data_IF_953977467027
#
_entry.id   IF_953977467027
#
_cell.length_a   1.000
_cell.length_b   1.000
_cell.length_c   1.000
_cell.angle_alpha   90.00
_cell.angle_beta   90.00
_cell.angle_gamma   90.00
#
_symmetry.space_group_name_H-M   'P 1'
#
loop_
_entity.id
_entity.type
_entity.pdbx_description
1 polymer ?
#
# COMPACT_ATOMS: atom_id res chain seq x y z
N UNK A 1 12.07 -5.42 9.27
CA UNK A 1 12.94 -4.07 9.45
C UNK A 1 12.20 -2.89 10.03
N UNK A 2 11.26 -2.75 9.42
CA UNK A 2 10.40 -1.44 9.90
C UNK A 2 9.02 -1.86 10.72
N UNK A 3 9.07 -0.95 12.32
CA UNK A 3 7.56 -1.88 12.15
C UNK A 3 6.96 -0.90 13.17
N UNK A 4 5.46 -0.56 13.09
CA UNK A 4 4.37 -0.21 13.52
C UNK A 4 4.03 -1.01 14.96
N UNK A 5 3.03 -0.32 15.49
CA UNK A 5 2.34 -0.99 16.82
C UNK A 5 1.83 -2.43 16.60
N UNK A 6 0.95 -2.19 15.47
CA UNK A 6 0.69 -3.67 15.04
C UNK A 6 1.45 -4.97 13.70
N UNK A 7 2.13 -3.82 12.79
CA UNK A 7 2.22 -4.82 11.72
C UNK A 7 4.16 -4.67 11.78
N UNK A 8 4.71 -5.41 11.20
CA UNK A 8 5.97 -4.77 10.93
C UNK A 8 6.23 -5.15 8.98
N UNK A 9 6.96 -4.24 8.69
CA UNK A 9 7.19 -4.09 6.43
C UNK A 9 8.73 -4.99 6.74
N UNK A 10 8.70 -6.06 6.18
CA UNK A 10 9.50 -6.85 5.88
C UNK A 10 10.18 -7.24 4.40
N UNK A 11 11.05 -7.53 4.04
CA UNK A 11 11.14 -8.10 2.81
C UNK A 11 10.06 -9.62 2.63
N UNK A 12 9.97 -9.76 1.22
CA UNK A 12 8.98 -11.08 0.92
C UNK A 12 10.16 -12.32 1.26
N UNK A 13 9.44 -13.32 1.65
CA UNK A 13 9.98 -14.58 1.66
C UNK A 13 9.28 -15.62 0.92
N UNK A 14 10.29 -16.65 0.46
CA UNK A 14 9.59 -17.80 -0.30
C UNK A 14 8.50 -18.42 0.22
N UNK A 15 7.87 -18.29 1.61
CA UNK A 15 6.90 -18.92 1.76
C UNK A 15 5.65 -18.09 1.36
N UNK A 16 5.86 -16.77 1.43
CA UNK A 16 5.08 -15.44 1.21
C UNK A 16 4.31 -16.09 -0.35
N UNK A 17 4.94 -16.78 -1.16
CA UNK A 17 4.42 -16.79 -2.69
C UNK A 17 2.81 -17.11 -2.46
N UNK A 18 2.95 -18.70 -2.06
CA UNK A 18 1.10 -19.18 -1.97
C UNK A 18 0.41 -18.53 -1.81
N UNK A 19 0.46 -17.25 -0.91
CA UNK A 19 -0.04 -16.64 -0.50
C UNK A 19 -0.48 -15.49 -0.98
N UNK A 20 0.46 -15.12 -2.11
CA UNK A 20 0.33 -13.93 -2.69
C UNK A 20 -0.61 -13.98 -3.74
N UNK A 21 -0.03 -15.54 -4.56
CA UNK A 21 -1.19 -16.23 -5.18
C UNK A 21 -2.37 -16.05 -5.23
N UNK A 22 -2.78 -16.67 -3.89
CA UNK A 22 -3.93 -16.99 -3.86
C UNK A 22 -4.76 -15.09 -3.48
N UNK A 23 -4.50 -14.15 -3.08
CA UNK A 23 -4.87 -13.18 -3.06
C UNK A 23 -5.35 -12.36 -4.68
N UNK A 24 -4.20 -12.82 -5.28
CA UNK A 24 -4.15 -12.28 -6.45
C UNK A 24 -5.12 -13.25 -7.50
N UNK A 25 -5.52 -14.17 -7.47
CA UNK A 25 -6.73 -15.19 -7.71
C UNK A 25 -8.26 -14.87 -7.07
N UNK A 26 -8.12 -13.71 -6.05
CA UNK A 26 -9.22 -13.46 -5.24
C UNK A 26 -9.90 -12.37 -5.57
N UNK A 27 -10.91 -12.36 -6.39
CA UNK A 27 -11.18 -10.97 -7.19
C UNK A 27 -12.27 -10.01 -5.89
N UNK A 28 -12.64 -11.11 -4.81
CA UNK A 28 -13.28 -9.80 -3.74
C UNK A 28 -11.60 -9.24 -3.26
N UNK A 29 -10.57 -9.37 -2.94
CA UNK A 29 -9.22 -9.09 -3.04
C UNK A 29 -8.88 -7.68 -3.59
N UNK A 30 -8.98 -8.12 -5.40
CA UNK A 30 -7.98 -7.73 -6.05
C UNK A 30 -9.67 -6.34 -6.65
N UNK A 31 -10.54 -6.45 -6.70
CA UNK A 31 -11.27 -5.44 -7.05
C UNK A 31 -11.11 -4.48 -6.88
N UNK A 32 -10.72 -3.91 -5.31
CA UNK A 32 -10.64 -2.69 -5.02
C UNK A 32 -9.38 -1.99 -4.65
N UNK A 33 -7.90 -3.10 -5.42
CA UNK A 33 -6.62 -3.10 -4.79
C UNK A 33 -5.79 -2.78 -6.08
N UNK A 34 -6.69 -2.91 -7.59
CA UNK A 34 -5.59 -3.31 -8.98
C UNK A 34 -6.38 -2.26 -9.97
N UNK A 35 -6.01 -1.35 -10.42
CA UNK A 35 -6.70 -0.85 -11.64
C UNK A 35 -6.64 -1.35 -12.94
N UNK A 36 -5.49 -2.68 -12.82
CA UNK A 36 -5.93 -3.76 -14.35
C UNK A 36 -6.57 -4.25 -14.41
N UNK A 37 -6.46 -5.00 -15.78
CA UNK A 37 -7.55 -6.27 -16.33
C UNK A 37 -7.24 -7.57 -14.75
N UNK A 38 -8.37 -7.89 -14.20
CA UNK A 38 -8.02 -8.76 -13.48
C UNK A 38 -8.33 -10.22 -14.14
N UNK A 39 -7.54 -11.19 -14.35
CA UNK A 39 -7.17 -12.61 -14.91
C UNK A 39 -6.50 -13.26 -14.07
N UNK A 40 -6.72 -14.61 -14.07
CA UNK A 40 -5.63 -15.51 -13.58
C UNK A 40 -4.13 -15.51 -13.23
N UNK A 41 -3.94 -15.66 -12.22
CA UNK A 41 -2.48 -15.48 -12.29
C UNK A 41 -1.56 -16.90 -11.64
N UNK A 42 -0.46 -17.17 -12.27
CA UNK A 42 0.24 -18.62 -11.98
C UNK A 42 1.45 -18.16 -11.39
N UNK A 43 1.82 -19.09 -10.34
CA UNK A 43 2.79 -19.37 -10.05
C UNK A 43 3.92 -18.39 -10.06
N UNK A 44 4.05 -19.00 -11.22
CA UNK A 44 5.54 -17.92 -12.08
C UNK A 44 5.03 -16.35 -12.38
N UNK A 45 4.24 -16.24 -12.24
CA UNK A 45 3.65 -14.73 -12.83
C UNK A 45 4.08 -13.69 -11.14
N UNK A 46 3.51 -14.81 -10.10
CA UNK A 46 3.71 -13.94 -9.08
C UNK A 46 4.86 -14.30 -8.30
N UNK A 47 5.70 -15.24 -8.52
CA UNK A 47 7.61 -15.17 -8.39
C UNK A 47 7.96 -14.45 -9.25
N UNK A 48 7.48 -14.06 -10.48
CA UNK A 48 8.58 -12.82 -10.91
C UNK A 48 7.85 -11.85 -10.87
N UNK A 49 6.78 -11.51 -10.31
CA UNK A 49 6.28 -9.79 -9.13
C UNK A 49 7.20 -9.74 -8.14
N UNK A 50 6.97 -10.97 -7.44
CA UNK A 50 8.22 -10.75 -6.27
C UNK A 50 9.13 -10.60 -6.69
N UNK A 51 9.76 -11.05 -7.41
CA UNK A 51 11.64 -11.15 -7.29
C UNK A 51 11.79 -9.80 -8.57
N UNK A 52 11.11 -8.72 -9.31
CA UNK A 52 11.25 -7.91 -9.82
C UNK A 52 10.72 -6.29 -9.13
N UNK A 53 9.73 -6.16 -8.28
CA UNK A 53 9.62 -5.64 -6.97
C UNK A 53 10.14 -5.21 -5.88
N UNK A 54 11.47 -5.99 -5.64
CA UNK A 54 12.33 -5.80 -4.39
C UNK A 54 13.82 -5.17 -5.07
N UNK A 55 13.16 -5.05 -6.46
CA UNK A 55 15.05 -4.26 -6.82
C UNK A 55 15.62 -2.68 -6.77
N UNK A 56 16.25 -2.10 -5.97
CA UNK A 56 16.59 -0.74 -6.45
C UNK A 56 16.87 -0.58 -8.23
N UNK A 57 16.55 -0.96 -8.76
CA UNK A 57 16.76 -0.58 -10.50
C UNK A 57 15.18 -0.42 -10.71
N UNK A 58 14.26 -0.92 -9.80
CA UNK A 58 12.93 -1.07 -10.72
C UNK A 58 12.05 0.47 -10.18
N UNK A 59 12.92 1.36 -8.91
CA UNK A 59 11.71 2.46 -9.02
C UNK A 59 10.59 1.65 -8.04
N UNK A 60 10.88 0.80 -7.90
CA UNK A 60 9.43 0.13 -6.99
C UNK A 60 9.84 0.00 -5.47
N UNK A 61 9.30 0.25 -4.68
CA UNK A 61 9.81 -0.27 -3.21
C UNK A 61 8.46 -0.69 -2.43
N UNK A 62 8.72 -2.77 -2.06
CA UNK A 62 7.50 -3.11 -1.87
C UNK A 62 8.37 -3.95 -0.67
N UNK A 63 6.80 -4.26 0.64
CA UNK A 63 7.13 -4.94 1.71
C UNK A 63 5.86 -6.08 1.91
N UNK A 64 6.44 -6.99 2.59
CA UNK A 64 5.52 -7.96 3.23
C UNK A 64 5.08 -7.14 4.26
N UNK A 65 4.09 -7.23 4.73
CA UNK A 65 2.94 -6.62 5.76
C UNK A 65 3.05 -7.92 6.72
N UNK A 66 3.47 -7.85 7.68
CA UNK A 66 3.74 -9.51 9.08
C UNK A 66 3.37 -8.42 10.14
N UNK A 67 2.24 -9.38 10.77
CA UNK A 67 1.68 -9.78 12.21
C UNK A 67 2.48 -9.29 13.04
N UNK A 68 2.75 -8.39 13.91
CA UNK A 68 4.06 -8.47 15.23
C UNK A 68 3.33 -9.55 16.62
N UNK A 69 1.77 -10.27 16.41
CA UNK A 69 1.52 -10.71 17.69
C UNK A 69 2.17 -12.81 17.06
N UNK A 70 2.02 -12.98 15.78
CA UNK A 70 2.00 -13.97 15.76
C UNK A 70 3.05 -14.12 14.14
N UNK A 71 3.18 -13.30 13.82
CA UNK A 71 4.31 -13.38 12.41
C UNK A 71 3.65 -14.09 11.31
N UNK A 72 2.36 -13.79 11.17
CA UNK A 72 1.58 -14.19 10.08
C UNK A 72 1.53 -13.20 8.84
N UNK A 73 2.16 -13.63 7.31
CA UNK A 73 1.95 -12.50 6.58
C UNK A 73 0.23 -12.36 6.17
N UNK A 74 -0.23 -11.26 5.94
CA UNK A 74 -1.66 -10.17 5.80
C UNK A 74 -1.52 -9.65 4.52
N UNK A 75 -0.81 -9.41 3.84
CA UNK A 75 -0.69 -8.67 2.33
C UNK A 75 0.36 -8.06 2.44
N UNK A 76 0.67 -7.29 1.39
CA UNK A 76 1.49 -6.05 0.87
C UNK A 76 1.22 -5.02 0.72
N UNK A 77 2.63 -3.76 0.93
CA UNK A 77 2.46 -2.57 0.39
C UNK A 77 4.03 -1.78 0.04
N UNK A 78 3.98 -0.52 -0.74
CA UNK A 78 4.84 -0.26 -1.01
C UNK A 78 4.68 0.85 -2.17
N UNK A 79 5.80 1.70 -2.02
CA UNK A 79 5.85 2.79 -3.18
C UNK A 79 5.87 2.76 -4.49
N UNK A 80 5.16 2.89 -5.57
CA UNK A 80 5.08 3.24 -6.88
C UNK A 80 5.68 4.30 -7.27
N UNK A 81 5.84 4.25 -8.46
CA UNK A 81 6.13 5.67 -9.62
C UNK A 81 6.73 6.77 -8.73
N UNK A 82 7.93 6.03 -8.50
CA UNK A 82 8.71 7.01 -7.77
C UNK A 82 9.37 8.06 -8.34
N UNK A 83 9.38 9.12 -8.33
CA UNK A 83 9.55 10.59 -8.92
C UNK A 83 10.66 11.15 -8.37
N UNK A 84 12.11 10.62 -8.21
CA UNK A 84 13.12 11.54 -7.72
C UNK A 84 13.54 13.25 -7.10
N UNK A 85 13.45 13.54 -8.66
CA UNK A 85 13.03 14.78 -9.17
C UNK A 85 12.16 15.52 -8.37
N UNK A 86 10.73 15.43 -8.47
CA UNK A 86 9.98 15.74 -7.45
C UNK A 86 9.72 15.41 -6.13
N UNK A 87 10.49 14.57 -5.60
CA UNK A 87 10.43 13.80 -4.28
C UNK A 87 9.07 12.88 -3.87
N UNK A 88 8.16 12.55 -4.83
CA UNK A 88 6.97 12.05 -4.64
C UNK A 88 6.87 10.67 -4.87
N UNK A 89 5.88 9.78 -4.49
CA UNK A 89 5.85 8.21 -4.76
C UNK A 89 4.19 8.26 -4.89
N UNK A 90 3.82 7.27 -5.18
CA UNK A 90 2.43 6.78 -4.95
C UNK A 90 2.43 5.43 -4.24
N UNK A 91 1.35 5.30 -3.21
CA UNK A 91 1.59 4.58 -2.15
C UNK A 91 0.79 3.76 -2.64
N UNK A 92 0.66 1.71 -2.62
CA UNK A 92 -0.40 0.86 -2.67
C UNK A 92 -0.42 -0.30 -1.40
N UNK A 93 -1.42 -0.51 -1.41
CA UNK A 93 -1.38 -1.47 0.21
C UNK A 93 -2.37 -2.30 -0.06
N UNK A 94 -2.35 -3.86 -0.31
CA UNK A 94 -3.33 -4.51 -0.07
C UNK A 94 -3.51 -5.71 1.08
N UNK A 95 -4.48 -5.47 1.84
CA UNK A 95 -4.37 -6.70 3.06
C UNK A 95 -5.52 -7.64 2.44
N UNK A 96 -4.63 -8.83 2.05
CA UNK A 96 -4.96 -9.83 1.10
C UNK A 96 -6.09 -10.77 2.32
N UNK A 97 -5.39 -11.15 4.03
CA UNK A 97 -6.19 -11.82 5.22
C UNK A 97 -7.40 -11.46 5.46
N UNK A 98 -8.83 -11.84 4.86
CA UNK A 98 -10.38 -11.19 5.38
C UNK A 98 -10.31 -10.66 6.86
N UNK A 99 -10.04 -12.09 7.46
CA UNK A 99 -10.35 -11.51 8.71
C UNK A 99 -9.19 -10.87 9.70
N UNK A 100 -8.08 -9.60 8.85
CA UNK A 100 -7.25 -9.25 9.29
C UNK A 100 -8.00 -7.74 8.67
N UNK A 101 -8.82 -7.38 7.97
CA UNK A 101 -9.57 -6.07 7.52
C UNK A 101 -10.81 -5.50 8.97
N UNK A 102 -10.21 -4.73 8.98
CA UNK A 102 -11.18 -3.60 10.30
C UNK A 102 -10.52 -3.32 11.30
N UNK A 103 -9.19 -3.89 11.46
CA UNK A 103 -8.92 -4.06 12.94
C UNK A 103 -7.35 -3.42 13.22
N UNK A 104 -7.22 -2.53 12.08
CA UNK A 104 -5.95 -1.38 12.25
C UNK A 104 -4.96 -1.50 11.56
N UNK A 105 -4.50 -2.81 11.11
CA UNK A 105 -3.80 -3.44 10.49
C UNK A 105 -2.83 -2.43 9.58
N UNK A 106 -3.99 -2.28 8.37
CA UNK A 106 -3.62 -1.52 6.78
C UNK A 106 -3.53 0.12 7.42
N UNK A 107 -4.22 0.75 8.53
CA UNK A 107 -3.36 1.95 9.14
C UNK A 107 -2.37 2.23 9.56
N UNK A 108 -1.90 1.02 10.43
CA UNK A 108 -0.68 0.81 10.91
C UNK A 108 0.90 0.60 9.76
N UNK A 109 0.14 -0.13 8.81
CA UNK A 109 0.98 -0.28 7.44
C UNK A 109 1.63 0.49 6.77
N UNK A 110 0.11 1.78 6.53
CA UNK A 110 0.21 2.84 5.96
C UNK A 110 0.99 3.43 6.51
N UNK A 111 1.09 4.10 7.88
CA UNK A 111 1.70 4.93 8.45
C UNK A 111 3.29 4.65 8.65
N UNK A 112 3.21 2.99 8.65
CA UNK A 112 4.53 2.82 8.81
C UNK A 112 5.36 2.96 7.73
N UNK A 113 4.77 2.77 6.73
CA UNK A 113 5.74 2.96 5.00
C UNK A 113 5.71 4.79 4.75
N UNK A 114 4.33 5.60 5.11
CA UNK A 114 5.08 6.90 4.96
C UNK A 114 6.08 7.63 5.57
N UNK A 115 6.07 6.71 7.11
CA UNK A 115 7.15 7.29 7.82
C UNK A 115 8.93 6.58 7.20
N UNK A 116 9.01 5.50 6.59
CA UNK A 116 10.12 4.88 5.46
C UNK A 116 9.98 5.86 4.66
N UNK A 117 8.94 6.20 3.66
CA UNK A 117 9.13 7.05 2.58
C UNK A 117 9.52 8.88 2.56
N UNK A 118 9.28 9.02 4.09
CA UNK A 118 9.67 10.40 4.43
C UNK A 118 11.01 10.63 5.06
N UNK A 119 11.81 9.61 6.11
CA UNK A 119 12.86 9.97 6.65
C UNK A 119 13.96 8.81 6.11
N UNK A 120 13.61 7.62 5.29
CA UNK A 120 14.93 7.21 4.51
C UNK A 120 14.64 7.65 2.87
N UNK A 121 13.81 7.68 2.51
CA UNK A 121 14.00 7.88 1.23
C UNK A 121 13.62 9.57 0.72
N UNK A 122 13.60 10.43 1.50
CA UNK A 122 13.29 11.50 1.52
C UNK A 122 12.51 12.35 0.93
N UNK A 123 11.65 11.52 0.55
CA UNK A 123 10.26 12.13 -0.05
C UNK A 123 9.47 13.45 0.75
N UNK A 124 8.85 14.05 -0.40
CA UNK A 124 8.36 15.32 0.24
C UNK A 124 6.81 15.03 0.15
N UNK A 125 6.63 14.47 -1.20
CA UNK A 125 5.18 14.17 -0.67
C UNK A 125 5.05 12.77 -1.47
N UNK A 126 3.82 12.15 -0.58
CA UNK A 126 2.70 10.69 -0.59
C UNK A 126 1.64 10.61 -1.28
N UNK A 127 1.49 10.01 -2.60
CA UNK A 127 -0.33 9.87 -3.35
C UNK A 127 -0.53 8.81 -3.14
N UNK A 128 -2.11 8.44 -2.79
CA UNK A 128 -2.34 7.32 -3.23
C UNK A 128 -3.95 7.64 -4.09
N UNK A 129 -3.95 6.62 -5.28
CA UNK A 129 -5.39 6.33 -5.72
C UNK A 129 -6.21 5.42 -5.10
N UNK A 130 -7.68 6.04 -4.72
CA UNK A 130 -8.81 4.91 -4.16
C UNK A 130 -9.78 5.20 -5.12
N UNK A 131 -10.43 3.77 -5.45
CA UNK A 131 -11.28 4.07 -6.28
C UNK A 131 -12.35 4.40 -5.03
N UNK A 132 -13.48 4.86 -6.04
CA UNK A 132 -14.58 6.07 -5.06
C UNK A 132 -15.33 4.39 -4.51
N UNK A 133 -15.66 2.97 -5.22
CA UNK A 133 -16.33 2.09 -4.77
C UNK A 133 -15.48 1.82 -3.14
N UNK A 134 -14.73 1.43 -2.83
CA UNK A 134 -13.12 1.30 -1.74
C UNK A 134 -13.92 1.86 -0.31
N UNK A 135 -14.28 1.91 0.30
CA UNK A 135 -15.05 3.10 0.55
C UNK A 135 -14.11 2.80 2.53
N UNK A 136 -13.86 1.41 2.57
CA UNK A 136 -12.65 1.01 3.32
C UNK A 136 -11.69 1.69 3.31
N UNK A 137 -11.19 1.83 2.09
CA UNK A 137 -9.68 2.08 2.08
C UNK A 137 -9.56 3.79 2.35
N UNK A 138 -10.68 4.65 1.36
CA UNK A 138 -10.91 5.95 1.83
C UNK A 138 -10.84 6.24 3.05
N UNK A 139 -11.25 5.84 3.44
CA UNK A 139 -11.35 5.88 5.60
C UNK A 139 -10.05 5.90 6.18
N UNK A 140 -9.69 4.49 5.52
CA UNK A 140 -8.22 4.21 6.20
C UNK A 140 -7.09 4.85 5.78
N UNK A 141 -6.80 5.97 4.53
CA UNK A 141 -5.86 6.69 4.07
C UNK A 141 -6.27 7.92 5.08
N UNK A 142 -7.36 8.50 5.03
CA UNK A 142 -7.90 9.83 5.80
C UNK A 142 -7.65 9.56 7.28
N UNK A 143 -7.76 8.49 7.78
CA UNK A 143 -7.56 8.39 9.50
C UNK A 143 -5.92 8.61 9.21
N UNK A 144 -5.15 7.79 8.28
CA UNK A 144 -3.94 8.24 8.35
C UNK A 144 -3.25 9.54 7.96
N UNK A 145 -3.96 10.73 8.11
CA UNK A 145 -3.69 11.78 7.46
C UNK A 145 -3.53 12.15 5.89
N UNK A 146 -4.03 11.50 5.10
CA UNK A 146 -4.27 12.20 3.88
C UNK A 146 -5.01 12.89 3.88
N UNK A 147 -5.38 14.22 3.23
CA UNK A 147 -6.17 14.96 2.73
C UNK A 147 -6.51 14.52 1.23
N UNK A 148 -7.80 14.96 0.82
CA UNK A 148 -8.05 14.66 -0.30
C UNK A 148 -7.72 15.91 -1.48
N UNK A 149 -7.31 15.57 -2.89
CA UNK A 149 -6.76 16.97 -3.64
C UNK A 149 -7.52 16.70 -4.99
N UNK A 150 -8.15 15.84 -4.92
CA UNK A 150 -8.45 15.93 -6.64
C UNK A 150 -9.93 14.55 -6.74
N UNK A 151 -10.44 14.48 -7.43
CA UNK A 151 -11.08 13.72 -8.20
C UNK A 151 -10.80 13.04 -10.16
N UNK A 152 -10.44 12.20 -10.12
CA UNK A 152 -10.27 11.49 -11.93
C UNK A 152 -11.88 11.48 -12.31
N UNK A 153 -12.43 11.78 -12.81
CA UNK A 153 -13.86 11.07 -12.90
C UNK A 153 -14.18 9.89 -14.26
N UNK A 154 -14.73 8.95 -14.21
CA UNK A 154 -14.77 8.05 -14.78
C UNK A 154 -13.16 7.12 -15.28
N UNK A 155 -12.35 7.39 -14.55
CA UNK A 155 -11.37 6.59 -14.62
C UNK A 155 -11.16 5.29 -14.54
N UNK A 156 -11.82 4.71 -14.17
CA UNK A 156 -11.19 2.88 -13.65
C UNK A 156 -13.28 2.51 -14.66
N UNK A 157 -12.68 1.07 -15.01
CA UNK A 157 -13.93 0.73 -16.18
C UNK A 157 -13.73 -0.68 -15.23
N UNK A 158 -15.00 -1.14 -13.81
CA UNK A 158 -15.12 -2.11 -13.11
C UNK A 158 -16.40 -3.09 -12.91
N UNK A 159 -16.84 -3.71 -13.40
CA UNK A 159 -17.98 -4.45 -13.26
C UNK A 159 -19.14 -3.86 -14.24
N UNK A 160 -18.47 -3.75 -15.62
CA UNK A 160 -19.49 -2.95 -16.50
C UNK A 160 -19.82 -1.52 -16.06
N UNK A 161 -18.91 -0.82 -15.38
CA UNK A 161 -19.80 0.63 -14.66
C UNK A 161 -18.17 1.36 -14.66
N UNK A 162 -17.77 2.64 -15.42
CA UNK A 162 -17.23 3.40 -15.07
C UNK A 162 -16.94 4.29 -13.42
N UNK A 163 -15.92 4.22 -13.10
CA UNK A 163 -15.97 4.62 -11.52
C UNK A 163 -14.88 5.63 -11.48
N UNK A 164 -15.34 6.67 -10.50
CA UNK A 164 -14.10 7.88 -10.03
C UNK A 164 -13.19 7.03 -9.25
N UNK A 165 -12.18 7.60 -9.35
CA UNK A 165 -10.54 7.69 -8.57
C UNK A 165 -10.31 8.93 -7.74
N UNK A 166 -10.61 8.23 -6.48
CA UNK A 166 -9.89 10.02 -5.93
C UNK A 166 -8.56 9.64 -5.96
N UNK A 167 -7.70 11.03 -5.75
CA UNK A 167 -6.52 11.48 -5.37
C UNK A 167 -6.37 12.13 -4.43
N UNK A 168 -5.29 11.21 -3.32
CA UNK A 168 -5.48 11.57 -1.78
C UNK A 168 -3.53 11.63 -1.90
N UNK A 169 -3.41 12.45 -0.95
CA UNK A 169 -1.71 13.30 -1.10
C UNK A 169 -1.78 13.50 0.79
N UNK A 170 -0.44 13.19 0.89
CA UNK A 170 0.10 13.73 1.98
C UNK A 170 1.36 14.42 1.76
N UNK A 171 1.57 15.39 2.63
CA UNK A 171 2.81 16.16 2.40
C UNK A 171 3.61 15.90 3.99
N UNK A 172 5.27 16.29 3.68
CA UNK A 172 6.01 15.69 4.70
C UNK A 172 5.42 16.30 6.23
N UNK A 173 5.50 17.96 6.23
CA UNK A 173 5.11 18.73 7.36
C UNK A 173 3.64 18.46 7.99
N UNK A 174 3.11 18.29 7.24
CA UNK A 174 1.81 17.93 7.44
C UNK A 174 1.60 16.68 8.53
N UNK A 175 2.48 15.73 8.20
CA UNK A 175 2.58 14.00 8.41
C UNK A 175 3.47 14.17 9.96
N UNK A 176 4.22 15.04 9.90
CA UNK A 176 5.44 15.85 11.08
C UNK A 176 4.27 16.55 12.25
N UNK A 177 2.89 17.14 11.96
CA UNK A 177 2.40 18.01 12.54
C UNK A 177 1.40 16.96 13.52
N UNK A 178 1.59 15.73 13.47
CA UNK A 178 1.28 14.30 14.29
C UNK A 178 2.07 13.98 15.33
N UNK A 179 1.61 14.37 16.55
CA UNK A 179 2.59 14.21 17.43
C UNK A 179 3.31 12.42 17.39
N UNK A 180 3.17 11.72 17.05
CA UNK A 180 3.68 10.09 16.76
C UNK A 180 4.89 10.06 15.72
N UNK A 181 4.91 11.12 15.32
CA UNK A 181 6.58 11.33 14.09
C UNK A 181 7.72 12.13 15.13
N UNK A 182 7.63 12.41 16.44
CA UNK A 182 8.43 13.39 16.82
C UNK A 182 9.23 12.44 18.19
N UNK A 183 8.81 11.29 18.53
CA UNK A 183 9.36 10.46 19.79
C UNK A 183 10.53 9.48 19.30
N UNK A 184 10.77 9.16 18.19
CA UNK A 184 12.03 8.58 18.46
C UNK A 184 12.87 8.89 17.16
N UNK A 185 13.46 9.73 18.07
CA UNK A 185 15.15 9.65 17.79
C UNK A 185 16.03 8.24 17.80
N UNK A 186 16.51 7.55 16.77
CA UNK A 186 17.30 6.43 16.60
C UNK A 186 18.11 6.49 17.65
#
# INVERSE_FOLDING_TARGET
>A
MYEGKLVRLRAFDNSDLMKCLSYSNDYAVMRGASGAILFPSTVDDEARAMNQNTSYTSGEYQFAIETLEDGRFIGKCGFTRVNWKNRLAELAILIGEKDCRGKGYGADAIRTLCRFGFQEMNLHKIKALVFDFNQAALRCYEACGFQREGLLRQEMYREGAYHDVAVLGMIRDESLAGEEFRERKF
#
